data_IF_319411332034
#
_entry.id   IF_319411332034
#
_cell.length_a   1.000
_cell.length_b   1.000
_cell.length_c   1.000
_cell.angle_alpha   90.00
_cell.angle_beta   90.00
_cell.angle_gamma   90.00
#
_symmetry.space_group_name_H-M   'P 1'
#
loop_
_entity.id
_entity.type
_entity.pdbx_description
1 polymer ?
#
# COMPACT_ATOMS: atom_id res chain seq x y z
N UNK A 1 -19.20 23.73 0.58
CA UNK A 1 -19.24 23.44 1.47
C UNK A 1 -19.42 21.93 1.69
N UNK A 2 -18.63 21.25 2.47
CA UNK A 2 -18.23 19.90 2.18
C UNK A 2 -19.99 19.21 3.21
N UNK A 3 -20.36 18.19 3.07
CA UNK A 3 -20.95 17.74 3.42
C UNK A 3 -20.80 16.98 4.61
N UNK A 4 -21.36 16.47 5.87
CA UNK A 4 -20.50 15.36 6.87
C UNK A 4 -19.98 14.78 6.27
N UNK A 5 -20.43 13.56 5.29
CA UNK A 5 -19.64 12.76 5.24
C UNK A 5 -18.16 12.93 4.14
N UNK A 6 -18.63 13.77 3.33
CA UNK A 6 -17.24 14.31 2.50
C UNK A 6 -16.25 14.86 3.63
N UNK A 7 -16.75 15.10 5.08
CA UNK A 7 -15.44 15.48 5.72
C UNK A 7 -14.85 13.96 6.35
N UNK A 8 -15.91 13.10 6.59
CA UNK A 8 -15.45 11.81 7.05
C UNK A 8 -14.37 11.23 6.09
N UNK A 9 -14.74 11.37 4.75
CA UNK A 9 -13.46 10.72 3.98
C UNK A 9 -12.60 11.51 4.18
N UNK A 10 -12.40 12.48 3.87
CA UNK A 10 -11.37 14.00 3.91
C UNK A 10 -10.62 12.93 4.90
N UNK A 11 -10.99 13.26 6.19
CA UNK A 11 -10.22 12.84 7.45
C UNK A 11 -9.58 11.08 7.26
N UNK A 12 -10.45 10.57 6.93
CA UNK A 12 -10.33 9.16 6.74
C UNK A 12 -8.78 8.63 5.96
N UNK A 13 -8.99 9.77 4.83
CA UNK A 13 -7.87 9.48 3.78
C UNK A 13 -6.41 10.87 4.36
N UNK A 14 -6.60 11.44 4.93
CA UNK A 14 -5.52 11.97 5.84
C UNK A 14 -4.80 11.09 6.78
N UNK A 15 -5.81 10.14 7.40
CA UNK A 15 -5.56 9.24 8.42
C UNK A 15 -4.62 8.42 7.62
N UNK A 16 -4.96 7.80 6.55
CA UNK A 16 -4.18 7.29 5.37
C UNK A 16 -3.23 7.12 4.96
N UNK A 17 -2.80 8.49 5.18
CA UNK A 17 -1.74 8.96 4.38
C UNK A 17 -0.51 9.34 5.50
N UNK A 18 -0.45 9.47 6.66
CA UNK A 18 -0.19 9.49 7.46
C UNK A 18 0.08 8.34 7.58
N UNK A 19 -0.15 7.19 7.97
CA UNK A 19 0.16 6.12 8.44
C UNK A 19 1.08 5.41 7.38
N UNK A 20 0.76 5.65 5.71
CA UNK A 20 1.49 5.37 4.55
C UNK A 20 2.78 5.85 4.86
N UNK A 21 2.85 7.75 5.24
CA UNK A 21 4.43 8.11 5.68
C UNK A 21 4.88 7.52 6.21
N UNK A 22 4.68 7.08 7.83
CA UNK A 22 5.09 6.45 8.80
C UNK A 22 5.45 5.01 8.47
N UNK A 23 4.86 4.05 7.51
CA UNK A 23 5.15 3.03 7.36
C UNK A 23 6.46 3.02 6.22
N UNK A 24 6.26 3.83 5.17
CA UNK A 24 7.17 4.45 4.06
C UNK A 24 8.48 4.77 5.13
N UNK A 25 8.54 5.69 5.62
CA UNK A 25 9.68 5.43 6.81
C UNK A 25 10.98 4.50 7.21
N UNK A 26 9.63 3.63 7.96
CA UNK A 26 10.09 2.63 8.24
C UNK A 26 10.43 1.41 7.52
N UNK A 27 9.93 1.39 5.95
CA UNK A 27 10.64 0.31 5.06
C UNK A 27 11.75 1.22 4.70
N UNK A 28 12.21 2.28 4.38
CA UNK A 28 13.34 2.75 3.96
C UNK A 28 14.30 2.75 5.14
N UNK A 29 14.31 2.32 6.83
CA UNK A 29 15.05 1.88 7.30
C UNK A 29 15.29 0.59 7.08
N UNK A 30 14.59 -0.65 6.86
CA UNK A 30 14.45 -1.92 6.74
C UNK A 30 15.08 -2.46 5.21
N UNK A 31 15.35 -1.47 4.29
CA UNK A 31 15.42 -1.92 3.02
C UNK A 31 17.05 -1.22 3.02
N UNK A 32 17.37 -0.43 3.51
CA UNK A 32 19.29 -0.11 4.10
C UNK A 32 19.98 -1.17 4.75
N UNK A 33 19.27 -2.20 5.63
CA UNK A 33 19.36 -3.34 6.28
C UNK A 33 19.39 -4.90 5.36
N UNK A 34 18.50 -4.71 4.43
CA UNK A 34 18.24 -5.96 3.56
C UNK A 34 18.74 -5.79 2.17
N UNK A 35 19.02 -4.26 1.88
CA UNK A 35 19.63 -3.89 0.64
C UNK A 35 20.56 -5.20 -0.27
N UNK A 36 21.64 -5.86 0.48
CA UNK A 36 22.33 -7.42 0.06
C UNK A 36 22.07 -8.44 0.69
N UNK A 37 20.95 -8.65 1.56
CA UNK A 37 20.98 -9.89 1.76
C UNK A 37 20.20 -11.19 0.97
N UNK A 38 20.39 -12.26 0.62
CA UNK A 38 19.79 -13.48 0.11
C UNK A 38 18.42 -13.67 0.88
N UNK A 39 17.54 -14.87 -0.02
CA UNK A 39 16.36 -14.87 0.23
C UNK A 39 16.33 -15.71 1.86
N UNK A 40 16.52 -16.80 2.19
CA UNK A 40 17.47 -17.08 3.43
C UNK A 40 17.36 -16.29 4.58
N UNK A 41 18.44 -15.05 4.23
CA UNK A 41 18.49 -14.13 5.18
C UNK A 41 17.15 -13.51 5.31
N UNK A 42 16.78 -13.17 4.21
CA UNK A 42 15.47 -12.28 4.59
C UNK A 42 14.40 -12.78 5.44
N UNK A 43 13.95 -14.10 5.08
CA UNK A 43 13.35 -14.81 6.55
C UNK A 43 13.58 -15.36 7.34
N UNK A 44 14.88 -14.91 7.82
CA UNK A 44 15.73 -15.57 8.71
C UNK A 44 16.61 -14.43 9.62
N UNK A 45 16.53 -13.20 8.95
CA UNK A 45 17.53 -12.45 9.37
C UNK A 45 16.73 -11.33 10.34
N UNK A 46 15.61 -11.27 10.54
CA UNK A 46 14.84 -10.69 12.00
C UNK A 46 13.73 -11.24 12.10
N UNK A 47 13.30 -11.74 13.32
CA UNK A 47 12.49 -12.33 14.12
C UNK A 47 10.94 -11.81 13.33
N UNK A 48 10.63 -12.02 12.20
CA UNK A 48 9.41 -11.98 11.75
C UNK A 48 9.22 -10.29 11.13
N UNK A 49 10.13 -9.63 11.11
CA UNK A 49 9.81 -8.31 10.87
C UNK A 49 9.95 -7.66 9.42
N UNK A 50 10.44 -8.80 8.21
CA UNK A 50 10.16 -8.48 7.41
C UNK A 50 8.90 -9.04 6.58
N UNK A 51 8.19 -9.84 7.83
CA UNK A 51 6.69 -10.15 7.18
C UNK A 51 6.16 -8.98 7.65
N UNK A 52 5.99 -8.22 8.99
CA UNK A 52 5.48 -7.01 9.20
C UNK A 52 5.23 -6.04 8.07
N UNK A 53 6.59 -6.18 7.21
CA UNK A 53 6.34 -4.83 6.18
C UNK A 53 5.70 -6.10 5.45
N UNK A 54 5.70 -6.71 4.76
CA UNK A 54 4.50 -7.59 3.56
C UNK A 54 2.88 -7.69 4.05
N UNK A 55 3.26 -7.62 5.17
CA UNK A 55 1.64 -7.48 5.98
C UNK A 55 1.07 -5.94 5.68
N UNK A 56 1.78 -5.07 6.46
CA UNK A 56 1.78 -4.03 6.46
C UNK A 56 1.48 -3.13 4.86
N UNK A 57 2.37 -3.61 3.65
CA UNK A 57 2.16 -3.13 2.56
C UNK A 57 0.62 -3.56 1.89
N UNK A 58 0.45 -4.80 2.35
CA UNK A 58 -0.58 -5.76 1.89
C UNK A 58 -1.91 -5.13 2.33
N UNK A 59 -1.86 -4.47 3.99
CA UNK A 59 -2.85 -3.73 4.50
C UNK A 59 -3.57 -2.40 3.79
N UNK A 60 -2.10 -1.84 3.73
CA UNK A 60 -2.20 -0.55 2.73
C UNK A 60 -2.72 -0.38 1.73
N UNK A 61 -2.46 -1.54 0.89
CA UNK A 61 -2.68 -1.75 -0.18
C UNK A 61 -4.74 -1.46 -0.69
N UNK A 62 -5.19 -2.93 0.34
CA UNK A 62 -6.16 -3.43 0.59
C UNK A 62 -7.14 -2.18 1.13
N UNK A 63 -6.44 -1.25 2.16
CA UNK A 63 -7.42 -0.26 2.63
C UNK A 63 -7.56 0.90 1.68
N UNK A 64 -6.54 1.14 0.41
CA UNK A 64 -6.78 1.74 -0.27
C UNK A 64 -7.84 1.34 -1.35
N UNK A 65 -7.55 0.58 -1.56
CA UNK A 65 -8.73 -0.01 -2.34
C UNK A 65 -10.30 -0.31 -2.17
N UNK A 66 -10.66 -0.56 -0.77
CA UNK A 66 -12.03 0.06 -0.26
C UNK A 66 -11.93 1.47 -0.11
N UNK A 67 -11.59 2.43 0.08
CA UNK A 67 -11.56 4.07 -0.26
C UNK A 67 -11.77 4.30 -1.71
N UNK A 68 -11.20 3.58 -2.49
CA UNK A 68 -11.21 3.79 -4.00
C UNK A 68 -12.47 3.65 -4.15
N UNK A 69 -12.95 2.42 -3.57
CA UNK A 69 -14.42 1.81 -3.81
C UNK A 69 -16.00 2.66 -3.29
N UNK A 70 -15.26 2.78 -2.48
CA UNK A 70 -16.27 3.87 -1.76
C UNK A 70 -16.45 5.67 -2.45
N UNK A 71 -15.26 5.89 -2.59
CA UNK A 71 -15.48 7.26 -3.02
C UNK A 71 -16.04 7.07 -4.63
N UNK A 72 -15.76 5.79 -5.55
CA UNK A 72 -16.10 5.92 -6.58
C UNK A 72 -17.76 5.58 -6.89
N UNK A 73 -18.58 4.93 -6.12
CA UNK A 73 -19.74 4.96 -5.59
C UNK A 73 -20.42 6.20 -5.00
N UNK A 74 -20.13 7.01 -4.27
CA UNK A 74 -20.86 7.42 -3.19
C UNK A 74 -20.44 9.43 -3.51
N UNK A 75 -19.23 9.63 -3.92
CA UNK A 75 -18.76 10.83 -4.28
C UNK A 75 -18.41 11.56 -5.47
N UNK A 76 -18.66 12.85 -5.67
CA UNK A 76 -18.26 13.17 -6.95
C UNK A 76 -16.70 12.56 -7.42
N UNK A 77 -17.02 13.02 -9.03
CA UNK A 77 -15.84 12.47 -9.74
C UNK A 77 -14.07 12.83 -9.41
N UNK A 78 -14.49 14.39 -8.75
CA UNK A 78 -13.18 15.15 -8.54
C UNK A 78 -12.57 14.30 -7.06
N UNK A 79 -13.09 14.11 -6.29
CA UNK A 79 -12.74 13.80 -4.93
C UNK A 79 -12.64 12.02 -5.26
N UNK A 80 -13.05 11.25 -6.04
CA UNK A 80 -12.95 9.99 -6.94
C UNK A 80 -10.98 10.06 -7.10
N UNK A 81 -11.33 10.99 -7.61
CA UNK A 81 -9.84 11.04 -8.78
C UNK A 81 -8.72 11.45 -8.09
N UNK A 82 -8.51 12.48 -7.09
CA UNK A 82 -8.08 12.70 -6.35
C UNK A 82 -7.54 11.77 -5.23
N UNK A 83 -8.51 10.67 -4.56
CA UNK A 83 -8.19 9.95 -3.85
C UNK A 83 -7.11 8.37 -4.87
N UNK A 84 -7.64 8.66 -6.23
CA UNK A 84 -7.23 7.58 -7.05
C UNK A 84 -5.68 7.54 -6.87
N UNK A 85 -5.31 9.06 -7.35
CA UNK A 85 -4.37 9.72 -7.68
C UNK A 85 -2.96 9.23 -6.53
N UNK A 86 -3.53 9.70 -5.86
CA UNK A 86 -2.91 9.55 -4.40
C UNK A 86 -2.90 8.31 -3.56
N UNK A 87 -3.49 7.17 -3.79
CA UNK A 87 -3.39 6.32 -3.57
C UNK A 87 -2.15 5.53 -4.79
N UNK A 88 -2.44 5.62 -5.94
CA UNK A 88 -1.20 5.32 -7.38
C UNK A 88 0.33 5.76 -6.79
N UNK A 89 0.32 7.41 -6.26
CA UNK A 89 1.51 7.65 -5.96
C UNK A 89 1.89 6.53 -4.63
N UNK A 90 1.47 6.32 -3.73
CA UNK A 90 1.86 5.67 -2.58
C UNK A 90 2.17 4.52 -2.66
N UNK A 91 1.66 3.59 -3.63
CA UNK A 91 1.86 2.61 -4.06
C UNK A 91 3.11 2.06 -4.81
N UNK A 92 3.49 3.07 -6.11
CA UNK A 92 4.65 3.81 -6.68
C UNK A 92 5.50 3.90 -5.81
N UNK A 93 5.47 4.58 -4.75
CA UNK A 93 6.77 5.03 -3.44
C UNK A 93 6.95 3.75 -2.94
N UNK A 94 6.06 2.93 -2.43
CA UNK A 94 6.31 1.46 -1.44
C UNK A 94 6.99 0.78 -2.25
N UNK A 95 6.58 0.44 -3.63
CA UNK A 95 7.78 -0.27 -4.61
C UNK A 95 8.27 0.14 -4.75
N UNK A 96 8.73 1.67 -5.08
CA UNK A 96 10.55 2.08 -5.64
C UNK A 96 11.09 1.82 -4.21
N UNK A 97 10.76 2.36 -3.16
CA UNK A 97 11.18 2.55 -1.48
C UNK A 97 12.24 0.41 -1.29
N UNK A 98 11.24 -0.29 -1.76
CA UNK A 98 11.98 -1.64 -2.03
C UNK A 98 12.58 -1.88 -2.95
N UNK A 99 14.23 -1.66 -2.24
CA UNK A 99 15.40 -1.74 -3.34
C UNK A 99 15.98 -3.42 -3.39
N UNK A 100 15.21 -4.29 -2.57
CA UNK A 100 15.94 -5.59 -2.73
C UNK A 100 14.63 -6.00 -3.90
N UNK A 101 15.34 -6.76 -5.31
CA UNK A 101 14.28 -6.95 -6.05
C UNK A 101 13.37 -8.36 -5.66
N UNK A 102 13.79 -9.01 -4.89
CA UNK A 102 13.20 -10.28 -4.56
C UNK A 102 12.07 -9.67 -3.83
N UNK A 103 11.89 -8.85 -2.74
CA UNK A 103 11.21 -8.48 -2.00
C UNK A 103 9.84 -7.45 -2.65
N UNK A 104 10.65 -6.68 -3.76
CA UNK A 104 9.90 -5.94 -4.82
C UNK A 104 8.59 -7.19 -5.66
N UNK A 105 9.24 -8.10 -5.85
CA UNK A 105 8.65 -9.36 -6.86
C UNK A 105 7.54 -9.58 -6.38
N UNK A 106 8.27 -10.49 -4.83
CA UNK A 106 6.69 -10.53 -3.91
C UNK A 106 6.11 -9.84 -3.46
N UNK A 107 6.02 -8.31 -2.92
CA UNK A 107 4.85 -7.42 -2.91
C UNK A 107 4.13 -7.04 -3.93
N UNK A 108 5.18 -7.46 -5.75
CA UNK A 108 4.34 -7.16 -6.43
C UNK A 108 3.10 -8.26 -7.20
N UNK A 109 3.58 -9.30 -6.59
CA UNK A 109 2.73 -10.65 -7.07
C UNK A 109 1.95 -10.52 -5.62
N UNK A 110 1.61 -10.00 -4.98
CA UNK A 110 0.60 -10.15 -3.61
C UNK A 110 0.04 -9.01 -4.05
N UNK A 111 0.24 -7.54 -4.82
CA UNK A 111 -0.59 -6.71 -4.72
C UNK A 111 -1.41 -7.21 -6.30
N UNK A 112 -0.79 -8.01 -7.45
CA UNK A 112 -1.03 -7.98 -8.91
C UNK A 112 -1.41 -8.89 -8.79
N UNK A 113 -0.98 -10.22 -8.12
CA UNK A 113 -0.88 -11.74 -8.57
C UNK A 113 -2.68 -12.45 -8.10
N UNK A 114 -3.38 -11.56 -7.16
CA UNK A 114 -4.87 -11.44 -6.74
C UNK A 114 -5.59 -11.02 -8.11
N UNK A 115 -5.01 -10.69 -9.20
CA UNK A 115 -6.27 -10.16 -10.38
C UNK A 115 -6.79 -11.32 -11.13
N UNK A 116 -6.17 -12.94 -11.01
CA UNK A 116 -6.52 -13.48 -11.67
C UNK A 116 -7.21 -14.60 -10.92
N UNK A 117 -8.60 -14.30 -11.19
CA UNK A 117 -9.60 -15.25 -11.53
C UNK A 117 -11.35 -14.48 -11.38
N UNK A 118 -11.56 -14.13 -12.51
CA UNK A 118 -13.02 -14.61 -12.81
C UNK A 118 -13.45 -14.57 -14.08
N UNK A 119 -13.14 -15.95 -14.88
CA UNK A 119 -13.69 -16.08 -16.50
C UNK A 119 -15.28 -16.02 -15.92
N UNK A 120 -15.92 -15.54 -16.68
CA UNK A 120 -16.99 -15.25 -17.48
C UNK A 120 -17.87 -16.78 -17.07
N UNK A 121 -18.89 -16.76 -16.20
CA UNK A 121 -20.49 -17.33 -16.80
C UNK A 121 -21.23 -16.08 -16.79
#
# INVERSE_FOLDING_TARGET
MFDNDEKGIIFLEFLFLLISVIYTYNLNGLNQILKRKNIMEIMWANNGSAWFFLVGAAILCFFGIVLIYICYNNYSFGIFFSILVINLVILCLIVYLIQNPILRGLILVIIFGTAVTKDSD
#
